data_IF_509936762509
#
_entry.id   IF_509936762509
#
_cell.length_a   1.000
_cell.length_b   1.000
_cell.length_c   1.000
_cell.angle_alpha   90.00
_cell.angle_beta   90.00
_cell.angle_gamma   90.00
#
_symmetry.space_group_name_H-M   'P 1'
#
loop_
_entity.id
_entity.type
_entity.pdbx_description
1 polymer ?
#
# COMPACT_ATOMS: atom_id res chain seq x y z
N UNK A 1 13.53 15.44 -9.70
CA UNK A 1 12.54 15.60 -9.39
C UNK A 1 11.95 15.73 -7.76
N UNK A 2 11.34 16.35 -6.63
CA UNK A 2 10.81 15.69 -5.41
C UNK A 2 10.25 14.94 -5.52
N UNK A 3 10.71 14.05 -4.39
CA UNK A 3 10.01 12.83 -3.94
C UNK A 3 9.82 12.73 -2.60
N UNK A 4 8.10 12.49 -2.41
CA UNK A 4 7.15 12.59 -1.38
C UNK A 4 7.20 11.24 -0.80
N UNK A 5 7.51 11.15 0.79
CA UNK A 5 7.58 10.08 1.06
C UNK A 5 5.89 10.22 2.05
N UNK A 6 4.84 9.24 1.52
CA UNK A 6 3.84 9.35 2.38
C UNK A 6 4.00 8.98 3.95
N UNK A 7 2.97 9.14 4.56
CA UNK A 7 2.83 9.03 6.32
C UNK A 7 1.79 7.82 6.35
N UNK A 8 1.78 6.58 7.06
CA UNK A 8 0.82 5.87 7.51
C UNK A 8 -0.47 6.05 6.87
N UNK A 9 -0.82 7.46 7.73
CA UNK A 9 -2.27 8.19 8.08
C UNK A 9 -2.63 8.49 6.55
N UNK A 10 -1.87 8.40 5.41
CA UNK A 10 -2.17 9.01 4.06
C UNK A 10 -3.02 8.02 3.39
N UNK A 11 -2.69 7.07 3.62
CA UNK A 11 -3.55 5.54 3.14
C UNK A 11 -4.87 5.46 3.95
N UNK A 12 -5.22 6.08 5.40
CA UNK A 12 -6.30 5.62 6.08
C UNK A 12 -7.02 7.18 5.76
N UNK A 13 -6.48 8.21 5.25
CA UNK A 13 -7.43 8.78 4.55
C UNK A 13 -7.73 9.29 3.13
N UNK A 14 -6.94 8.67 2.42
CA UNK A 14 -7.25 8.21 0.87
C UNK A 14 -8.58 7.37 1.08
N UNK A 15 -8.56 5.91 2.02
CA UNK A 15 -9.80 4.95 2.07
C UNK A 15 -10.77 5.77 2.81
N UNK A 16 -10.82 6.32 3.55
CA UNK A 16 -11.29 7.43 4.00
C UNK A 16 -12.36 8.37 3.41
N UNK A 17 -12.01 8.38 2.43
CA UNK A 17 -12.49 9.90 1.13
C UNK A 17 -11.87 11.14 1.41
N UNK A 18 -11.16 11.35 2.46
CA UNK A 18 -10.42 12.66 3.18
C UNK A 18 -9.48 13.22 2.28
N UNK A 19 -8.99 12.67 1.29
CA UNK A 19 -7.66 12.37 0.41
C UNK A 19 -8.43 11.84 -0.81
N UNK A 20 -8.47 12.91 -2.02
CA UNK A 20 -8.44 12.52 -3.40
C UNK A 20 -7.22 11.69 -3.64
N UNK A 21 -7.34 10.76 -4.32
CA UNK A 21 -6.06 9.62 -4.77
C UNK A 21 -5.76 10.25 -6.08
N UNK A 22 -6.73 10.98 -6.83
CA UNK A 22 -6.53 11.80 -8.14
C UNK A 22 -5.15 12.64 -7.68
N UNK A 23 -5.51 13.12 -6.94
CA UNK A 23 -4.62 14.72 -6.48
C UNK A 23 -2.89 13.79 -5.97
N UNK A 24 -2.95 12.76 -5.87
CA UNK A 24 -1.61 11.93 -5.50
C UNK A 24 -0.91 11.59 -6.90
N UNK A 25 -1.95 11.02 -7.81
CA UNK A 25 -1.23 10.56 -9.42
C UNK A 25 -0.32 12.01 -10.17
N UNK A 26 1.20 10.82 -10.74
CA UNK A 26 1.80 12.04 -11.28
C UNK A 26 3.06 12.35 -10.24
N UNK A 27 2.90 12.43 -9.09
CA UNK A 27 4.06 12.26 -7.95
C UNK A 27 4.83 11.52 -7.96
N UNK A 28 5.94 11.26 -7.28
CA UNK A 28 6.88 10.21 -7.22
C UNK A 28 6.78 10.20 -5.80
N UNK A 29 5.67 9.18 -5.69
CA UNK A 29 5.92 8.43 -4.10
C UNK A 29 6.37 7.39 -3.77
N UNK A 30 6.41 7.60 -2.33
CA UNK A 30 7.26 6.38 -1.76
C UNK A 30 6.59 6.20 -0.39
N UNK A 31 6.71 5.06 -0.31
CA UNK A 31 6.15 4.40 1.00
C UNK A 31 7.51 3.31 1.45
N UNK A 32 7.47 2.98 3.09
CA UNK A 32 8.55 1.89 3.06
C UNK A 32 7.77 0.40 3.68
N UNK A 33 8.47 -0.29 3.83
CA UNK A 33 7.92 -1.41 4.21
C UNK A 33 7.41 -1.63 5.61
N UNK A 34 8.05 -0.95 6.83
CA UNK A 34 7.92 -0.75 7.37
C UNK A 34 6.21 -0.29 8.00
N UNK A 35 6.14 0.56 6.56
CA UNK A 35 4.16 1.40 6.88
C UNK A 35 3.33 0.37 6.10
N UNK A 36 4.15 -0.08 5.53
CA UNK A 36 3.07 -1.66 4.89
C UNK A 36 3.06 -2.47 5.81
N UNK A 37 3.63 -3.03 6.82
CA UNK A 37 3.75 -3.91 7.96
C UNK A 37 2.58 -2.52 8.79
N UNK A 38 2.82 -1.69 9.23
CA UNK A 38 1.74 -0.89 10.43
C UNK A 38 0.57 -1.30 9.27
N UNK A 39 0.02 -0.81 8.40
CA UNK A 39 -1.21 -1.36 7.23
C UNK A 39 -1.32 -2.56 7.79
N UNK A 40 -1.14 -3.47 7.75
CA UNK A 40 -1.28 -5.37 7.90
C UNK A 40 -1.38 -5.67 8.67
N UNK A 41 -0.83 -4.72 9.93
CA UNK A 41 -1.55 -4.44 11.43
C UNK A 41 -3.04 -4.51 12.20
N UNK A 42 -3.61 -3.88 10.95
CA UNK A 42 -5.20 -3.68 11.28
C UNK A 42 -5.76 -4.88 11.48
N UNK A 43 -6.47 -4.65 12.61
CA UNK A 43 -7.70 -5.65 12.93
C UNK A 43 -8.21 -5.83 12.25
N UNK A 44 -9.35 -4.85 11.61
CA UNK A 44 -10.50 -5.14 10.85
C UNK A 44 -9.65 -6.00 9.41
N UNK A 45 -10.36 -6.95 8.92
CA UNK A 45 -9.78 -7.23 7.77
C UNK A 45 -10.19 -7.09 6.31
N UNK A 46 -11.47 -6.12 6.53
CA UNK A 46 -11.79 -5.54 5.38
C UNK A 46 -11.08 -4.28 5.17
N UNK A 47 -10.69 -3.75 6.15
CA UNK A 47 -10.15 -2.32 6.12
C UNK A 47 -8.64 -2.57 5.95
N UNK A 48 -8.07 -3.57 6.62
CA UNK A 48 -6.72 -4.22 6.26
C UNK A 48 -6.35 -4.29 4.54
N UNK A 49 -7.06 -5.21 4.00
CA UNK A 49 -7.26 -5.61 2.42
C UNK A 49 -7.46 -4.12 1.70
N UNK A 50 -8.16 -3.37 1.97
CA UNK A 50 -8.55 -1.92 1.75
C UNK A 50 -7.19 -0.91 1.71
N UNK A 51 -6.68 -1.39 2.91
CA UNK A 51 -5.08 0.28 2.85
C UNK A 51 -4.01 -0.83 1.87
N UNK A 52 -3.95 -2.21 1.61
CA UNK A 52 -2.72 -2.80 1.29
C UNK A 52 -2.71 -2.54 -0.35
N UNK A 53 -4.54 -2.25 -0.46
CA UNK A 53 -4.28 -2.40 -2.53
C UNK A 53 -4.50 -0.33 -2.57
N UNK A 54 -4.61 0.00 -1.42
CA UNK A 54 -3.99 1.54 -1.92
C UNK A 54 -2.98 1.72 -1.76
N UNK A 55 -2.03 1.18 -1.01
CA UNK A 55 -0.85 1.30 -1.13
C UNK A 55 0.48 0.63 -2.04
N UNK A 56 -0.35 -0.29 -2.64
CA UNK A 56 -0.18 -0.77 -4.13
C UNK A 56 -0.12 0.23 -5.57
N UNK A 57 -1.75 0.48 -5.28
CA UNK A 57 -1.78 1.74 -5.86
C UNK A 57 -1.16 2.74 -6.30
N UNK A 58 -0.66 3.45 -4.71
CA UNK A 58 0.06 4.90 -4.79
C UNK A 58 1.64 4.48 -4.79
N UNK A 59 1.97 3.17 -4.65
CA UNK A 59 3.53 3.08 -4.55
C UNK A 59 4.09 1.78 -5.53
N UNK A 60 3.75 2.31 -6.95
CA UNK A 60 3.99 1.02 -7.62
C UNK A 60 5.51 0.37 -8.01
N UNK A 61 6.12 1.32 -7.93
CA UNK A 61 7.72 1.45 -7.98
C UNK A 61 8.48 0.11 -6.60
N UNK A 62 7.54 0.34 -5.89
CA UNK A 62 7.34 -1.50 -4.59
C UNK A 62 7.41 -2.77 -5.69
N UNK A 63 6.36 -2.39 -6.68
CA UNK A 63 5.82 -3.89 -7.49
C UNK A 63 7.06 -4.57 -8.41
N UNK A 64 8.21 -3.72 -8.76
CA UNK A 64 8.83 -4.93 -8.77
C UNK A 64 9.52 -5.56 -8.01
N UNK A 65 8.64 -6.22 -7.16
CA UNK A 65 9.00 -7.45 -6.46
C UNK A 65 7.77 -8.19 -6.97
N UNK A 66 7.91 -8.19 -8.16
CA UNK A 66 7.35 -9.51 -8.82
C UNK A 66 7.58 -11.05 -9.07
N UNK A 67 7.14 -11.26 -7.58
CA UNK A 67 7.13 -12.59 -7.45
C UNK A 67 6.03 -13.33 -6.51
N UNK A 68 5.08 -13.08 -7.50
CA UNK A 68 3.65 -13.80 -6.87
C UNK A 68 4.42 -15.31 -7.07
N UNK A 69 4.88 -16.22 -6.41
CA UNK A 69 5.16 -17.66 -5.90
C UNK A 69 4.42 -18.23 -4.36
N UNK A 70 3.61 -17.91 -4.03
CA UNK A 70 3.20 -18.72 -3.13
C UNK A 70 2.21 -20.00 -4.28
N UNK A 71 3.01 -20.76 -4.71
CA UNK A 71 2.61 -21.90 -5.23
C UNK A 71 2.27 -23.11 -3.33
N UNK A 72 1.13 -23.28 -3.66
CA UNK A 72 0.62 -23.76 -2.14
C UNK A 72 0.81 -25.32 -3.17
N UNK A 73 1.91 -25.79 -2.59
CA UNK A 73 2.58 -27.01 -2.41
C UNK A 73 2.47 -27.63 -0.96
N UNK A 74 1.07 -27.93 -0.46
CA UNK A 74 1.11 -29.05 0.06
C UNK A 74 1.59 -30.46 -0.25
N UNK A 75 2.42 -31.17 0.15
CA UNK A 75 3.44 -32.34 0.17
C UNK A 75 2.68 -32.72 1.43
N UNK A 76 2.54 -33.72 1.32
CA UNK A 76 2.17 -35.12 2.27
C UNK A 76 2.46 -35.34 3.22
#
# INVERSE_FOLDING_TARGET
MPRYMLDTNVFNHVLDGKVNIDTLQGKDLVATHVQRDELANTKDEARKAALLKIFGELTPDQAITSSAVASVVSKN
#
